data_IF_665774197157
#
_entry.id   IF_665774197157
#
_cell.length_a   1.000
_cell.length_b   1.000
_cell.length_c   1.000
_cell.angle_alpha   90.00
_cell.angle_beta   90.00
_cell.angle_gamma   90.00
#
_symmetry.space_group_name_H-M   'P 1'
#
loop_
_entity.id
_entity.type
_entity.pdbx_description
1 polymer ?
#
# COMPACT_ATOMS: atom_id res chain seq x y z
N UNK A 1 -9.18 19.99 2.39
CA UNK A 1 -9.11 19.45 1.26
C UNK A 1 -8.65 18.31 1.02
N UNK A 2 -9.03 17.08 1.64
CA UNK A 2 -8.57 15.56 1.33
C UNK A 2 -9.34 14.84 0.05
N UNK A 3 -8.70 14.49 -1.22
CA UNK A 3 -8.93 13.75 -1.94
C UNK A 3 -8.33 12.44 -1.77
N UNK A 4 -9.10 11.48 -1.09
CA UNK A 4 -9.32 10.21 -1.30
C UNK A 4 -9.10 9.41 -3.20
N UNK A 5 -7.71 9.51 -3.42
CA UNK A 5 -7.70 8.98 -4.95
C UNK A 5 -7.01 7.84 -5.24
N UNK A 6 -7.82 6.99 -5.36
CA UNK A 6 -7.23 5.45 -6.39
C UNK A 6 -6.68 6.06 -7.53
N UNK A 7 -5.18 6.39 -6.88
CA UNK A 7 -4.14 6.60 -8.35
C UNK A 7 -3.95 4.99 -9.14
N UNK A 8 -4.74 4.35 -9.28
CA UNK A 8 -4.24 3.57 -10.41
C UNK A 8 -4.01 4.08 -11.88
N UNK A 9 -2.86 4.38 -12.31
CA UNK A 9 -2.50 4.64 -13.79
C UNK A 9 -1.73 2.81 -14.18
N UNK A 10 -2.06 2.55 -15.12
CA UNK A 10 -1.37 1.61 -15.93
C UNK A 10 -0.38 2.53 -16.72
N UNK A 11 0.57 2.66 -16.48
CA UNK A 11 1.89 2.90 -17.93
C UNK A 11 2.45 1.93 -18.85
N UNK A 12 1.50 1.88 -20.11
CA UNK A 12 2.20 1.16 -20.75
C UNK A 12 3.35 1.52 -21.89
N UNK A 13 4.54 1.85 -21.56
CA UNK A 13 5.59 2.15 -22.38
C UNK A 13 5.98 1.13 -22.86
N UNK A 14 6.41 1.29 -24.29
CA UNK A 14 7.35 0.58 -25.46
C UNK A 14 8.13 1.39 -25.56
N UNK A 15 9.72 0.75 -25.03
CA UNK A 15 10.58 1.36 -24.99
C UNK A 15 11.71 0.62 -25.89
N UNK A 16 12.83 0.81 -26.86
CA UNK A 16 14.06 0.12 -27.35
C UNK A 16 15.11 0.69 -26.61
N UNK A 17 15.80 -0.39 -25.96
CA UNK A 17 16.96 0.42 -25.11
C UNK A 17 18.06 -0.06 -25.54
N UNK A 18 18.86 0.67 -26.53
CA UNK A 18 20.07 0.57 -26.74
C UNK A 18 21.28 0.59 -26.35
N UNK A 19 21.00 0.79 -24.73
CA UNK A 19 22.33 1.07 -23.86
C UNK A 19 21.66 1.46 -22.07
N UNK A 20 23.07 0.51 -21.19
CA UNK A 20 22.52 0.65 -20.24
C UNK A 20 22.11 2.13 -19.66
N UNK A 21 22.56 3.37 -20.09
CA UNK A 21 22.35 4.80 -19.86
C UNK A 21 21.15 4.79 -20.13
N UNK A 22 20.15 4.08 -21.21
CA UNK A 22 18.46 4.77 -21.23
C UNK A 22 18.09 3.47 -20.78
N UNK A 23 18.15 2.72 -20.51
CA UNK A 23 17.34 1.63 -19.29
C UNK A 23 17.54 2.50 -17.95
N UNK A 24 18.76 3.17 -17.17
CA UNK A 24 18.21 3.60 -16.35
C UNK A 24 18.01 4.86 -16.15
N UNK A 25 17.52 5.38 -17.21
CA UNK A 25 16.81 7.00 -17.51
C UNK A 25 15.28 6.56 -17.13
N UNK A 26 14.78 5.64 -18.43
CA UNK A 26 13.59 4.95 -18.48
C UNK A 26 13.62 4.37 -16.90
N UNK A 27 13.97 3.67 -16.09
CA UNK A 27 13.71 3.23 -15.16
C UNK A 27 13.33 4.02 -13.96
N UNK A 28 14.30 5.13 -13.76
CA UNK A 28 13.84 6.50 -13.07
C UNK A 28 12.57 6.95 -13.27
N UNK A 29 12.54 7.22 -14.86
CA UNK A 29 11.10 7.60 -14.95
C UNK A 29 9.79 7.04 -14.64
N UNK A 30 9.68 5.36 -14.72
CA UNK A 30 9.00 5.07 -14.13
C UNK A 30 8.78 4.66 -12.59
N UNK A 31 10.06 5.39 -12.13
CA UNK A 31 10.14 5.38 -10.21
C UNK A 31 9.34 6.86 -10.10
N UNK A 32 9.98 8.00 -10.60
CA UNK A 32 9.47 9.12 -10.64
C UNK A 32 7.65 8.89 -10.86
N UNK A 33 7.55 8.15 -11.87
CA UNK A 33 6.13 8.42 -12.08
C UNK A 33 5.21 7.48 -10.92
N UNK A 34 5.31 6.39 -9.99
CA UNK A 34 5.12 5.79 -9.27
C UNK A 34 5.27 6.26 -8.08
N UNK A 35 6.27 7.14 -7.94
CA UNK A 35 6.23 8.28 -6.94
C UNK A 35 5.19 9.17 -6.56
N UNK A 36 5.15 10.10 -8.19
CA UNK A 36 3.63 10.94 -7.97
C UNK A 36 2.67 10.30 -7.96
N UNK A 37 2.26 9.08 -8.41
CA UNK A 37 1.01 8.75 -8.44
C UNK A 37 0.87 7.98 -7.17
N UNK A 38 1.45 7.76 -6.37
CA UNK A 38 1.14 7.02 -4.70
C UNK A 38 1.83 8.09 -3.61
N UNK A 39 1.62 9.41 -4.22
CA UNK A 39 2.03 10.53 -3.28
C UNK A 39 3.48 10.24 -2.65
N UNK A 40 4.17 10.15 -3.19
CA UNK A 40 5.90 9.84 -2.30
C UNK A 40 6.22 8.95 -1.60
N UNK A 41 5.16 7.46 -1.96
CA UNK A 41 5.03 6.45 -0.82
C UNK A 41 5.65 5.28 -1.88
N UNK A 42 5.59 5.05 -3.11
CA UNK A 42 5.93 4.05 -3.88
C UNK A 42 7.09 4.79 -4.49
N UNK A 43 8.68 4.71 -3.82
CA UNK A 43 9.88 5.66 -4.58
C UNK A 43 10.72 5.13 -5.48
N UNK A 44 10.69 3.54 -5.16
CA UNK A 44 11.81 2.61 -6.25
C UNK A 44 10.99 1.51 -6.07
N UNK A 45 9.99 1.44 -7.45
CA UNK A 45 8.60 0.56 -7.94
C UNK A 45 9.85 -0.49 -8.55
N UNK A 46 10.75 0.38 -9.23
CA UNK A 46 11.96 -0.94 -9.99
C UNK A 46 13.29 -0.20 -9.31
N UNK A 47 13.68 -1.41 -8.91
CA UNK A 47 14.88 -1.03 -8.32
C UNK A 47 16.19 -1.43 -9.16
N UNK A 48 17.06 -0.65 -8.76
CA UNK A 48 18.77 -0.57 -9.47
C UNK A 48 19.19 -2.15 -10.22
N UNK A 49 19.68 -1.96 -11.36
CA UNK A 49 19.65 -2.89 -12.34
C UNK A 49 18.67 -3.71 -12.58
N UNK A 50 17.09 -3.39 -12.22
CA UNK A 50 16.15 -4.03 -12.70
C UNK A 50 15.68 -3.81 -14.25
N UNK A 51 16.35 -2.98 -14.85
CA UNK A 51 16.26 -2.94 -16.32
C UNK A 51 17.45 -2.67 -16.61
N UNK A 52 17.64 -3.02 -18.05
CA UNK A 52 18.72 -3.27 -18.96
C UNK A 52 18.97 -3.20 -20.32
N UNK A 53 19.83 -3.75 -20.60
CA UNK A 53 19.99 -3.06 -22.88
C UNK A 53 18.89 -4.85 -23.19
N UNK A 54 18.88 -5.66 -22.49
CA UNK A 54 17.78 -6.21 -22.59
C UNK A 54 16.11 -6.19 -22.60
N UNK A 55 15.96 -5.90 -21.98
CA UNK A 55 14.77 -5.30 -21.61
C UNK A 55 14.46 -5.07 -22.87
N UNK A 56 12.89 -5.42 -22.97
CA UNK A 56 11.67 -5.02 -24.78
C UNK A 56 10.58 -4.39 -24.18
N UNK A 57 9.91 -4.50 -23.33
CA UNK A 57 8.52 -4.46 -22.09
C UNK A 57 9.40 -4.15 -20.92
N UNK A 58 8.11 -2.50 -20.50
CA UNK A 58 8.16 -2.72 -18.92
C UNK A 58 6.34 -2.62 -18.67
N UNK A 59 5.65 -3.61 -17.92
CA UNK A 59 4.18 -3.39 -17.21
C UNK A 59 4.04 -3.05 -15.73
N UNK A 60 4.13 -1.61 -15.54
CA UNK A 60 4.49 -1.02 -14.25
C UNK A 60 2.84 -0.61 -13.50
N UNK A 61 2.36 -0.80 -12.54
CA UNK A 61 1.11 -0.74 -11.62
C UNK A 61 1.96 -0.35 -10.40
N UNK A 62 1.27 0.57 -9.72
CA UNK A 62 1.33 1.28 -8.27
C UNK A 62 0.07 1.33 -8.01
N UNK A 63 -0.07 1.02 -6.79
CA UNK A 63 -1.59 1.42 -5.90
C UNK A 63 -1.48 1.74 -4.90
N UNK A 64 -2.12 2.76 -4.21
CA UNK A 64 -1.92 3.37 -2.97
C UNK A 64 -3.38 3.34 -2.30
N UNK A 65 -3.55 3.18 -1.28
CA UNK A 65 -4.66 3.17 -0.44
C UNK A 65 -4.69 3.61 0.97
N UNK A 66 -5.74 4.82 1.40
CA UNK A 66 -5.86 5.46 2.27
C UNK A 66 -7.07 5.40 2.81
N UNK A 67 -7.34 4.80 3.94
CA UNK A 67 -8.61 4.38 4.16
C UNK A 67 -8.96 5.55 5.86
N UNK A 68 -9.64 5.88 6.00
CA UNK A 68 -10.00 6.62 7.32
C UNK A 68 -11.14 5.37 7.84
N UNK A 69 -11.18 4.87 9.17
CA UNK A 69 -12.11 4.44 9.56
C UNK A 69 -13.51 4.72 9.59
N UNK A 70 -14.59 3.98 9.34
CA UNK A 70 -16.01 3.93 9.59
C UNK A 70 -16.40 4.76 11.38
N UNK A 71 -15.94 3.94 12.09
CA UNK A 71 -16.02 3.91 13.54
C UNK A 71 -14.14 4.05 14.01
N UNK A 72 -13.73 5.36 14.41
CA UNK A 72 -12.34 5.44 14.87
C UNK A 72 -11.80 4.81 16.07
N UNK A 73 -10.39 4.15 16.25
CA UNK A 73 -10.13 4.03 17.24
C UNK A 73 -9.45 4.85 18.25
N UNK A 74 -10.10 5.29 19.48
CA UNK A 74 -9.48 6.23 20.57
C UNK A 74 -8.04 6.19 20.47
N UNK A 75 -7.62 6.75 20.42
CA UNK A 75 -5.98 7.03 20.76
C UNK A 75 -5.27 6.48 22.44
N UNK A 76 -6.06 6.92 23.29
CA UNK A 76 -5.75 6.80 24.48
C UNK A 76 -6.07 5.26 24.85
N UNK A 77 -6.76 4.38 24.01
CA UNK A 77 -6.77 3.07 24.42
C UNK A 77 -5.82 1.97 23.54
N UNK A 78 -4.97 2.70 22.72
CA UNK A 78 -3.96 2.40 22.26
C UNK A 78 -2.81 2.01 23.57
N UNK A 79 -2.46 0.43 23.41
CA UNK A 79 -1.18 -0.03 24.34
C UNK A 79 -0.50 -0.81 23.75
N UNK A 80 0.92 -0.69 24.59
CA UNK A 80 2.15 -1.78 23.97
C UNK A 80 1.70 -3.00 24.60
N UNK A 81 1.38 -4.21 24.10
CA UNK A 81 1.36 -5.62 24.09
C UNK A 81 2.22 -6.52 23.31
N UNK A 82 2.30 -7.88 23.76
CA UNK A 82 3.28 -8.72 22.92
C UNK A 82 2.31 -8.94 21.52
N UNK A 83 3.01 -9.08 20.37
CA UNK A 83 2.97 -9.75 19.25
C UNK A 83 3.56 -11.23 18.80
N UNK A 84 3.00 -12.27 18.71
CA UNK A 84 3.85 -13.46 18.44
C UNK A 84 4.10 -13.73 16.78
N UNK A 85 5.51 -13.77 16.71
CA UNK A 85 6.11 -13.92 15.36
C UNK A 85 5.90 -14.99 14.91
N UNK A 86 6.15 -15.61 13.64
CA UNK A 86 6.06 -16.75 13.29
C UNK A 86 7.75 -17.85 13.52
N UNK A 87 8.36 -16.97 14.60
CA UNK A 87 9.55 -17.80 14.61
C UNK A 87 9.47 -17.79 15.77
N UNK A 88 8.31 -17.98 16.58
CA UNK A 88 8.20 -18.07 18.59
C UNK A 88 8.50 -16.62 19.00
N UNK A 89 9.35 -16.33 18.76
CA UNK A 89 9.41 -14.74 19.55
C UNK A 89 8.34 -13.66 19.92
N UNK A 90 8.68 -12.78 20.49
CA UNK A 90 7.46 -11.99 20.80
C UNK A 90 8.26 -10.89 20.68
N UNK A 91 7.55 -9.70 20.13
CA UNK A 91 7.39 -7.73 19.92
C UNK A 91 6.87 -6.98 20.79
N UNK A 92 6.89 -6.11 21.54
CA UNK A 92 6.34 -5.27 21.93
C UNK A 92 5.68 -3.95 21.01
N UNK A 93 4.49 -4.26 20.97
CA UNK A 93 3.38 -3.37 19.58
C UNK A 93 2.67 -2.78 20.23
N UNK A 94 2.04 -1.13 20.06
CA UNK A 94 0.97 -0.89 20.10
C UNK A 94 -0.15 -1.26 19.12
N UNK A 95 -1.09 -1.86 19.78
CA UNK A 95 -2.65 -2.46 19.98
C UNK A 95 -3.49 -1.31 19.83
N UNK A 96 -4.49 -1.69 18.97
CA UNK A 96 -5.33 -0.39 19.36
C UNK A 96 -6.36 -1.37 19.58
N UNK A 97 -7.54 -0.99 20.40
CA UNK A 97 -8.91 -1.28 21.20
C UNK A 97 -9.95 -0.55 21.16
N UNK A 98 -11.20 -1.35 21.14
CA UNK A 98 -12.36 -0.77 20.85
C UNK A 98 -13.51 -1.53 21.76
N UNK A 99 -14.48 -0.98 22.11
CA UNK A 99 -15.43 -1.56 22.51
C UNK A 99 -16.82 -1.36 22.15
N UNK A 100 -17.16 -0.94 20.77
CA UNK A 100 -17.58 -0.94 20.31
C UNK A 100 -18.35 -2.14 19.20
N UNK A 101 -19.44 -2.25 19.74
CA UNK A 101 -20.32 -3.79 18.58
C UNK A 101 -18.92 -3.74 17.61
N UNK A 102 -18.68 -4.79 16.76
CA UNK A 102 -17.96 -5.30 15.79
C UNK A 102 -19.04 -6.33 15.30
N UNK A 103 -19.12 -6.52 13.76
CA UNK A 103 -19.38 -8.18 13.56
C UNK A 103 -17.96 -8.86 13.40
N UNK A 104 -18.06 -9.73 14.38
CA UNK A 104 -17.80 -11.08 14.22
C UNK A 104 -18.13 -12.29 13.84
N UNK A 105 -17.66 -13.41 13.50
CA UNK A 105 -18.23 -14.39 12.57
C UNK A 105 -16.41 -15.90 13.04
N UNK A 106 -17.17 -16.34 14.03
CA UNK A 106 -16.31 -17.87 14.34
C UNK A 106 -16.64 -18.80 13.50
N UNK A 107 -16.13 -19.41 12.67
CA UNK A 107 -15.34 -20.64 12.12
C UNK A 107 -14.47 -21.50 12.67
N UNK A 108 -14.82 -22.73 12.41
CA UNK A 108 -13.48 -23.83 12.86
C UNK A 108 -12.10 -23.36 12.43
N UNK A 109 -11.23 -23.00 13.71
CA UNK A 109 -10.08 -22.95 13.39
C UNK A 109 -9.69 -21.50 13.07
N UNK A 110 -10.72 -20.89 13.18
CA UNK A 110 -10.50 -19.03 13.24
C UNK A 110 -11.59 -18.19 13.08
N UNK A 111 -11.56 -16.90 13.38
CA UNK A 111 -12.70 -15.41 13.71
C UNK A 111 -12.14 -15.12 12.97
N UNK A 112 -13.50 -14.12 11.84
CA UNK A 112 -12.95 -13.18 11.07
C UNK A 112 -13.58 -11.88 11.61
N UNK A 113 -13.51 -10.70 11.73
CA UNK A 113 -13.67 -9.63 12.07
C UNK A 113 -13.90 -8.59 11.03
N UNK A 114 -15.18 -7.61 10.56
CA UNK A 114 -15.06 -6.70 9.36
C UNK A 114 -15.19 -5.05 10.38
N UNK A 115 -14.34 -4.91 10.22
CA UNK A 115 -13.98 -3.75 10.15
C UNK A 115 -14.44 -2.78 9.13
N UNK A 116 -14.94 -1.40 9.04
CA UNK A 116 -15.66 -0.85 7.80
C UNK A 116 -15.05 0.52 7.74
N UNK A 117 -13.97 0.79 6.69
CA UNK A 117 -13.93 1.98 6.26
C UNK A 117 -14.66 3.18 6.07
N UNK A 118 -14.46 4.51 5.63
CA UNK A 118 -15.94 5.51 6.01
C UNK A 118 -15.87 5.90 4.26
N UNK A 119 -17.27 5.18 3.96
CA UNK A 119 -17.68 5.74 3.10
C UNK A 119 -17.81 6.90 2.58
N UNK A 120 -17.53 7.62 0.97
CA UNK A 120 -17.80 8.78 0.88
C UNK A 120 -19.44 9.28 1.14
N UNK A 121 -19.85 10.12 1.43
CA UNK A 121 -21.20 11.19 0.88
C UNK A 121 -21.31 11.31 -0.32
N UNK A 122 -21.93 10.69 -1.21
CA UNK A 122 -22.34 11.50 -2.58
C UNK A 122 -22.52 12.99 -1.89
N UNK A 123 -22.19 14.29 -2.17
CA UNK A 123 -22.38 15.48 -2.41
C UNK A 123 -23.59 14.83 -3.49
N UNK A 124 -24.78 15.64 -3.79
CA UNK A 124 -25.22 16.00 -4.76
C UNK A 124 -24.35 17.21 -5.78
#
# INVERSE_FOLDING_TARGET
MYKYKINSSLIDLFFNFPSKQKADKVRKEVNAWAEKKTNGLIKDLLPSDSVDSNTRLILANALYFKGAWAKKFKKSLTKHHDFYLSNGTKVRVPFMSSQNKQSIRAFDGFEGVKASIRARRRQP
#
